data_IF_378247037681
#
_entry.id   IF_378247037681
#
_cell.length_a   1.000
_cell.length_b   1.000
_cell.length_c   1.000
_cell.angle_alpha   90.00
_cell.angle_beta   90.00
_cell.angle_gamma   90.00
#
_symmetry.space_group_name_H-M   'P 1'
#
loop_
_entity.id
_entity.type
_entity.pdbx_description
1 polymer ?
#
# COMPACT_ATOMS: atom_id res chain seq x y z
N UNK A 1 -16.83 -22.79 -11.20
CA UNK A 1 -15.91 -23.11 -10.29
C UNK A 1 -14.91 -21.90 -9.54
N UNK A 2 -15.05 -21.74 -8.83
CA UNK A 2 -13.96 -20.73 -7.49
C UNK A 2 -12.68 -21.28 -7.85
N UNK A 3 -11.41 -20.07 -7.37
CA UNK A 3 -10.16 -20.59 -7.53
C UNK A 3 -9.94 -21.55 -6.41
N UNK A 4 -10.35 -21.55 -5.14
CA UNK A 4 -10.34 -22.73 -4.14
C UNK A 4 -10.36 -24.25 -5.02
N UNK A 5 -11.12 -24.47 -5.61
CA UNK A 5 -12.40 -25.60 -6.02
C UNK A 5 -10.93 -25.94 -6.71
N UNK A 6 -9.86 -25.15 -7.39
CA UNK A 6 -9.30 -25.51 -8.64
C UNK A 6 -7.62 -26.30 -8.01
N UNK A 7 -7.61 -25.80 -6.49
CA UNK A 7 -6.29 -25.94 -5.80
C UNK A 7 -6.27 -27.17 -5.77
N UNK A 8 -4.84 -27.87 -6.13
CA UNK A 8 -4.75 -29.46 -4.89
C UNK A 8 -4.51 -29.27 -3.19
N UNK A 9 -4.05 -30.19 -2.69
CA UNK A 9 -4.40 -30.13 -1.49
C UNK A 9 -3.20 -29.32 -0.70
N UNK A 10 -2.16 -29.13 -1.56
CA UNK A 10 -0.99 -28.74 -0.89
C UNK A 10 -1.10 -26.95 -1.32
N UNK A 11 -1.90 -26.90 -2.70
CA UNK A 11 -1.61 -25.44 -2.84
C UNK A 11 -2.96 -25.06 -1.96
N UNK A 12 -4.11 -25.61 -1.39
CA UNK A 12 -5.18 -25.34 -0.83
C UNK A 12 -4.63 -24.97 0.75
N UNK A 13 -3.70 -25.88 0.77
CA UNK A 13 -3.34 -25.31 2.65
C UNK A 13 -2.49 -23.93 3.13
N UNK A 14 -1.58 -23.64 2.04
CA UNK A 14 -1.25 -22.91 1.62
C UNK A 14 -2.07 -21.20 1.61
N UNK A 15 -3.25 -21.85 0.59
CA UNK A 15 -3.80 -20.81 0.02
C UNK A 15 -5.42 -20.44 1.25
N UNK A 16 -5.63 -21.06 2.04
CA UNK A 16 -6.85 -21.04 2.90
C UNK A 16 -5.71 -20.54 4.88
N UNK A 17 -7.05 -19.98 5.47
CA UNK A 17 -6.22 -19.91 6.86
C UNK A 17 -7.95 -19.56 7.61
N UNK A 18 -7.37 -19.60 8.86
CA UNK A 18 -8.37 -19.27 9.70
C UNK A 18 -8.54 -17.94 9.88
N UNK A 19 -10.43 -17.33 10.24
CA UNK A 19 -10.43 -15.75 10.35
C UNK A 19 -10.32 -14.92 11.56
N UNK A 20 -10.43 -16.21 12.48
CA UNK A 20 -9.86 -15.67 13.75
C UNK A 20 -8.60 -15.74 14.12
N UNK A 21 -7.45 -16.09 13.09
CA UNK A 21 -6.06 -16.13 13.27
C UNK A 21 -5.18 -14.76 12.72
N UNK A 22 -4.34 -14.43 13.66
CA UNK A 22 -3.71 -13.20 13.36
C UNK A 22 -3.02 -12.93 11.79
N UNK A 23 -2.44 -14.37 11.41
CA UNK A 23 -2.47 -13.92 9.96
C UNK A 23 -3.02 -12.95 9.15
N UNK A 24 -4.34 -13.11 9.39
CA UNK A 24 -5.39 -11.96 8.40
C UNK A 24 -4.81 -10.61 8.81
N UNK A 25 -4.26 -10.05 9.84
CA UNK A 25 -4.27 -9.09 10.24
C UNK A 25 -2.54 -8.70 9.96
N UNK A 26 -1.82 -9.01 9.17
CA UNK A 26 -0.57 -9.07 8.65
C UNK A 26 -0.51 -8.76 7.49
N UNK A 27 0.07 -7.72 6.95
CA UNK A 27 0.14 -7.05 5.93
C UNK A 27 1.73 -6.73 5.73
N UNK A 28 1.96 -6.65 3.96
CA UNK A 28 3.63 -6.06 3.55
C UNK A 28 3.24 -5.00 2.77
N UNK A 29 3.82 -4.37 1.77
CA UNK A 29 4.13 -3.73 0.83
C UNK A 29 5.43 -3.84 0.29
N UNK A 30 6.59 -4.42 0.92
CA UNK A 30 7.88 -4.57 0.73
C UNK A 30 7.75 -5.99 -0.04
N UNK A 31 9.33 -6.39 -1.03
CA UNK A 31 9.62 -7.56 -1.21
C UNK A 31 10.05 -8.83 -0.17
N UNK A 32 8.86 -9.01 0.90
CA UNK A 32 8.93 -10.30 1.14
C UNK A 32 8.57 -11.28 1.38
N UNK A 33 8.16 -12.34 2.05
CA UNK A 33 6.64 -13.33 2.09
C UNK A 33 5.42 -12.37 2.30
N UNK A 34 4.18 -12.47 2.01
CA UNK A 34 2.91 -12.22 2.20
C UNK A 34 2.30 -12.89 2.59
N UNK A 35 2.86 -14.05 2.77
CA UNK A 35 2.04 -15.39 3.29
C UNK A 35 0.62 -15.44 2.43
N UNK A 36 0.31 -17.23 1.41
CA UNK A 36 -0.47 -17.72 0.58
C UNK A 36 -0.12 -18.37 -0.39
N UNK A 37 -0.63 -18.09 -1.45
CA UNK A 37 0.11 -19.20 -2.36
C UNK A 37 0.47 -18.01 -3.15
N UNK A 38 1.40 -18.42 -4.07
CA UNK A 38 2.12 -17.28 -4.97
C UNK A 38 1.51 -17.54 -6.46
N UNK A 39 1.31 -16.37 -7.21
CA UNK A 39 1.29 -16.81 -8.41
C UNK A 39 2.10 -18.10 -9.56
N UNK A 40 3.43 -17.74 -9.24
CA UNK A 40 4.12 -18.98 -9.41
C UNK A 40 4.13 -20.15 -9.35
N UNK A 41 3.14 -20.53 -7.85
CA UNK A 41 2.45 -21.96 -7.60
C UNK A 41 1.89 -22.38 -8.53
N UNK A 42 1.06 -21.27 -9.14
CA UNK A 42 -0.46 -21.71 -10.03
C UNK A 42 -0.18 -21.58 -11.18
N UNK A 43 -1.07 -22.90 -11.48
CA UNK A 43 -0.96 -23.02 -13.23
C UNK A 43 -1.78 -21.60 -14.06
N UNK A 44 -2.13 -21.43 -15.45
CA UNK A 44 -2.74 -20.44 -15.94
C UNK A 44 -4.03 -20.39 -15.64
N UNK A 45 -4.48 -21.41 -15.55
CA UNK A 45 -5.69 -21.17 -15.09
C UNK A 45 -6.32 -21.03 -13.93
N UNK A 46 -5.83 -21.28 -12.75
CA UNK A 46 -5.72 -20.57 -11.26
C UNK A 46 -5.50 -19.30 -11.37
N UNK A 47 -4.17 -18.66 -11.78
CA UNK A 47 -3.92 -17.45 -11.89
C UNK A 47 -4.64 -16.33 -12.65
N UNK A 48 -5.59 -17.00 -13.63
CA UNK A 48 -6.73 -16.16 -14.34
C UNK A 48 -7.85 -16.61 -13.27
N UNK A 49 -7.88 -17.66 -12.39
CA UNK A 49 -9.15 -17.23 -11.42
C UNK A 49 -8.95 -16.30 -10.28
N UNK A 50 -7.83 -16.35 -9.91
CA UNK A 50 -7.05 -15.76 -8.75
C UNK A 50 -7.25 -14.22 -8.99
N UNK A 51 -6.65 -13.75 -10.44
CA UNK A 51 -6.88 -12.44 -10.83
C UNK A 51 -8.17 -11.93 -10.63
N UNK A 52 -9.37 -13.24 -11.02
CA UNK A 52 -10.91 -12.18 -10.85
C UNK A 52 -11.17 -12.13 -9.67
N UNK A 53 -10.82 -12.68 -8.63
CA UNK A 53 -11.32 -12.42 -6.77
C UNK A 53 -10.60 -11.24 -6.86
N UNK A 54 -9.20 -10.73 -7.35
CA UNK A 54 -8.84 -10.01 -7.18
C UNK A 54 -9.53 -8.39 -7.72
N UNK A 55 -9.88 -8.62 -8.99
CA UNK A 55 -10.61 -7.76 -9.63
C UNK A 55 -12.01 -7.18 -8.98
N UNK A 56 -12.48 -8.63 -8.06
CA UNK A 56 -13.75 -8.32 -7.74
C UNK A 56 -13.80 -7.35 -6.38
N UNK A 57 -12.70 -7.28 -5.82
CA UNK A 57 -12.87 -6.15 -4.41
C UNK A 57 -11.96 -4.91 -5.22
N UNK A 58 -12.02 -4.28 -6.70
CA UNK A 58 -11.50 -2.98 -6.95
C UNK A 58 -12.66 -2.70 -8.20
N UNK A 59 -12.37 -1.54 -7.70
CA UNK A 59 -13.07 -1.21 -9.28
C UNK A 59 -12.03 -1.47 -10.62
N UNK A 60 -12.66 -0.91 -11.82
CA UNK A 60 -11.35 -1.15 -13.30
C UNK A 60 -10.24 -0.34 -12.98
N UNK A 61 -10.61 0.90 -12.51
CA UNK A 61 -9.49 1.47 -12.49
C UNK A 61 -8.33 1.09 -11.32
N UNK A 62 -8.82 0.52 -9.78
CA UNK A 62 -7.64 0.06 -9.22
C UNK A 62 -7.12 -1.06 -9.58
N UNK A 63 -8.15 -2.07 -10.51
CA UNK A 63 -7.59 -2.93 -11.45
C UNK A 63 -6.42 -2.57 -11.89
N UNK A 64 -6.49 -2.00 -12.62
CA UNK A 64 -5.48 -1.74 -14.18
C UNK A 64 -4.45 -1.28 -13.01
N UNK A 65 -4.49 -0.24 -11.79
CA UNK A 65 -3.11 0.29 -11.08
C UNK A 65 -2.26 -1.00 -11.22
N UNK A 66 -2.97 -2.14 -9.91
CA UNK A 66 -2.73 -3.26 -9.77
C UNK A 66 -1.95 -4.42 -10.36
N UNK A 67 -2.62 -4.39 -11.50
CA UNK A 67 -1.94 -5.32 -13.15
C UNK A 67 -0.49 -4.22 -13.24
N UNK A 68 -0.94 -3.02 -13.53
CA UNK A 68 0.56 -2.42 -14.16
C UNK A 68 1.53 -2.44 -13.24
N UNK A 69 1.41 -2.26 -11.54
CA UNK A 69 2.08 -2.25 -10.92
C UNK A 69 3.19 -3.63 -10.92
N UNK A 70 2.10 -4.90 -10.51
CA UNK A 70 2.91 -5.96 -11.04
C UNK A 70 3.64 -5.89 -11.90
N UNK A 71 3.70 -5.78 -13.48
CA UNK A 71 4.11 -5.82 -14.29
C UNK A 71 5.46 -4.34 -14.09
N UNK A 72 5.59 -3.50 -13.03
CA UNK A 72 6.59 -2.74 -13.20
C UNK A 72 7.73 -3.53 -12.33
N UNK A 73 7.49 -4.75 -11.79
CA UNK A 73 8.51 -5.67 -11.28
C UNK A 73 9.67 -5.89 -12.03
N UNK A 74 9.02 -5.99 -13.65
CA UNK A 74 10.48 -6.42 -14.33
C UNK A 74 11.20 -4.82 -15.32
N UNK A 75 10.81 -3.89 -14.76
CA UNK A 75 10.96 -2.47 -15.20
C UNK A 75 11.92 -2.36 -14.02
N UNK A 76 11.68 -2.39 -12.70
CA UNK A 76 12.53 -2.11 -11.62
C UNK A 76 13.62 -3.04 -11.48
N UNK A 77 13.65 -4.35 -11.72
CA UNK A 77 14.78 -5.59 -11.82
C UNK A 77 15.11 -4.69 -13.35
N UNK A 78 15.22 -4.39 -14.37
CA UNK A 78 15.70 -3.51 -15.17
C UNK A 78 16.55 -2.55 -14.70
N UNK A 79 16.16 -1.66 -14.22
CA UNK A 79 16.45 -0.59 -13.69
C UNK A 79 17.48 -0.43 -12.80
N UNK A 80 17.08 -1.69 -11.78
CA UNK A 80 18.79 -2.11 -11.05
C UNK A 80 19.77 -3.07 -11.33
N UNK A 81 19.67 -3.49 -12.69
CA UNK A 81 20.39 -4.32 -13.36
C UNK A 81 20.02 -5.63 -13.19
N UNK A 82 18.82 -5.90 -12.81
CA UNK A 82 18.97 -7.64 -12.66
C UNK A 82 19.69 -8.35 -11.77
N UNK A 83 20.02 -7.88 -10.82
CA UNK A 83 20.36 -7.66 -9.38
C UNK A 83 20.28 -8.30 -8.11
N UNK A 84 19.16 -7.76 -8.09
CA UNK A 84 18.36 -7.64 -6.96
C UNK A 84 17.98 -9.27 -6.85
N UNK A 85 17.89 -9.74 -5.28
CA UNK A 85 17.77 -10.74 -4.67
C UNK A 85 16.29 -11.07 -3.61
N UNK A 86 16.95 -10.37 -2.28
CA UNK A 86 15.98 -10.56 -0.90
C UNK A 86 15.63 -12.12 -0.79
N UNK A 87 16.84 -12.85 -0.84
CA UNK A 87 16.56 -14.03 -0.25
C UNK A 87 16.47 -15.08 -0.72
N UNK A 88 15.77 -14.45 -2.33
CA UNK A 88 15.18 -15.54 -3.39
C UNK A 88 16.26 -15.42 -4.60
N UNK A 89 16.03 -16.49 -5.19
CA UNK A 89 16.87 -16.14 -6.90
C UNK A 89 16.60 -15.06 -7.85
N UNK A 90 15.46 -14.82 -7.78
CA UNK A 90 14.89 -13.05 -8.38
C UNK A 90 14.17 -12.27 -7.35
N UNK A 91 14.79 -11.20 -6.98
CA UNK A 91 14.01 -10.37 -5.76
C UNK A 91 12.87 -9.37 -6.38
N UNK A 92 12.61 -9.43 -7.46
CA UNK A 92 11.92 -7.89 -8.64
C UNK A 92 11.26 -9.25 -9.23
N UNK A 93 9.70 -9.81 -8.82
CA UNK A 93 9.15 -10.50 -9.46
C UNK A 93 7.74 -10.90 -9.46
N UNK A 94 6.51 -10.42 -10.38
CA UNK A 94 5.74 -10.26 -11.13
C UNK A 94 5.00 -11.62 -10.42
N UNK A 95 5.98 -12.91 -10.22
CA UNK A 95 4.88 -13.87 -9.97
C UNK A 95 4.80 -14.41 -8.24
N UNK A 96 5.69 -13.34 -7.54
CA UNK A 96 5.89 -13.22 -5.97
C UNK A 96 4.62 -12.16 -5.64
N UNK A 97 3.36 -12.58 -6.12
CA UNK A 97 2.10 -11.89 -5.42
C UNK A 97 1.30 -13.45 -5.26
N UNK A 98 0.55 -12.85 -3.40
CA UNK A 98 0.38 -14.11 -2.81
C UNK A 98 -1.16 -13.74 -2.42
N UNK A 99 -2.11 -14.88 -3.06
CA UNK A 99 -3.69 -14.87 -2.85
C UNK A 99 -3.60 -15.69 -1.62
N UNK A 100 -4.41 -15.30 -0.79
CA UNK A 100 -4.53 -16.15 0.58
C UNK A 100 -6.44 -15.74 0.97
N UNK A 101 -7.00 -16.84 1.35
CA UNK A 101 -8.51 -16.89 2.02
C UNK A 101 -8.74 -17.11 3.06
N UNK A 102 -9.51 -16.21 3.91
CA UNK A 102 -10.01 -16.73 5.54
C UNK A 102 -11.13 -17.31 6.03
N UNK A 103 -11.27 -18.08 6.42
CA UNK A 103 -12.58 -18.67 6.66
C UNK A 103 -13.20 -19.29 5.30
N UNK A 104 -14.66 -19.66 5.36
CA UNK A 104 -15.15 -19.95 4.18
C UNK A 104 -16.03 -19.29 3.41
N UNK A 105 -15.74 -18.76 2.42
CA UNK A 105 -15.82 -17.47 1.08
C UNK A 105 -17.68 -18.31 0.95
N UNK A 106 -18.91 -17.72 1.65
CA UNK A 106 -20.40 -17.62 1.31
C UNK A 106 -20.90 -18.19 2.95
N UNK A 107 -20.24 -17.94 3.25
CA UNK A 107 -20.77 -18.51 4.95
C UNK A 107 -20.56 -17.54 6.17
N UNK A 108 -21.26 -16.78 6.79
CA UNK A 108 -21.20 -15.82 6.83
C UNK A 108 -19.62 -14.40 6.86
N UNK A 109 -18.83 -14.40 7.58
CA UNK A 109 -17.81 -13.79 7.76
C UNK A 109 -16.28 -14.16 6.79
N UNK A 110 -16.32 -14.08 6.24
CA UNK A 110 -14.77 -14.35 5.22
C UNK A 110 -13.73 -13.14 4.96
N UNK A 111 -12.25 -13.56 4.40
CA UNK A 111 -12.13 -12.29 3.96
C UNK A 111 -11.10 -13.12 2.77
N UNK A 112 -9.91 -12.47 2.14
CA UNK A 112 -8.89 -12.58 1.35
C UNK A 112 -7.95 -12.05 1.50
N UNK A 113 -6.42 -11.77 0.97
CA UNK A 113 -5.24 -10.89 1.07
C UNK A 113 -4.70 -11.65 -0.27
N UNK A 114 -4.66 -10.18 -0.93
CA UNK A 114 -3.70 -10.03 -2.37
C UNK A 114 -2.70 -9.13 -2.03
N UNK A 115 -1.29 -9.31 -2.28
CA UNK A 115 -0.31 -9.03 -1.84
C UNK A 115 1.33 -9.36 -2.49
N UNK A 116 2.06 -8.37 -3.11
CA UNK A 116 3.60 -8.73 -3.30
C UNK A 116 4.08 -7.42 -3.11
N UNK A 117 5.18 -7.08 -3.69
CA UNK A 117 6.04 -5.76 -4.10
C UNK A 117 5.56 -4.80 -4.33
N UNK A 118 5.03 -3.50 -3.86
CA UNK A 118 4.64 -2.26 -3.82
C UNK A 118 2.96 -2.89 -4.03
N UNK A 119 1.96 -3.75 -3.23
CA UNK A 119 0.40 -4.04 -3.62
C UNK A 119 0.66 -4.75 -2.26
N UNK A 120 -0.70 -4.18 -1.50
CA UNK A 120 -1.25 -5.17 -0.28
C UNK A 120 -3.55 -4.66 -0.51
N UNK A 121 -3.33 -5.65 -0.69
CA UNK A 121 -5.08 -5.85 -0.72
C UNK A 121 -5.76 -6.73 0.47
N UNK A 122 -6.52 -6.30 1.48
CA UNK A 122 -6.89 -6.69 2.66
C UNK A 122 -8.27 -6.77 2.65
N UNK A 123 -8.67 -7.61 2.42
CA UNK A 123 -10.70 -8.02 1.96
C UNK A 123 -11.50 -8.10 2.88
N UNK A 124 -12.62 -7.45 3.72
CA UNK A 124 -13.61 -8.55 4.79
C UNK A 124 -14.48 -8.23 4.35
N UNK A 125 -15.45 -9.92 3.67
CA UNK A 125 -16.51 -10.10 3.37
C UNK A 125 -17.50 -10.41 4.37
N UNK A 126 -18.57 -9.76 4.73
CA UNK A 126 -19.90 -10.29 6.02
C UNK A 126 -21.26 -10.50 4.96
N UNK A 127 -21.51 -11.69 5.18
CA UNK A 127 -23.11 -11.99 4.43
C UNK A 127 -22.78 -11.28 3.18
N UNK A 128 -21.98 -11.80 2.40
CA UNK A 128 -21.84 -11.10 0.91
C UNK A 128 -21.83 -10.30 0.25
N UNK A 129 -21.28 -9.21 1.15
CA UNK A 129 -21.06 -7.90 0.87
C UNK A 129 -19.46 -7.27 1.01
N UNK A 130 -19.16 -6.22 0.17
CA UNK A 130 -17.33 -6.18 1.22
C UNK A 130 -17.40 -4.87 1.98
N UNK A 131 -17.62 -5.23 3.20
CA UNK A 131 -17.45 -4.69 4.21
C UNK A 131 -16.14 -3.68 4.86
N UNK A 132 -15.09 -4.03 4.41
CA UNK A 132 -13.64 -3.26 4.63
C UNK A 132 -12.78 -3.86 3.17
N UNK A 133 -12.28 -2.56 3.09
CA UNK A 133 -10.74 -3.41 1.93
C UNK A 133 -9.61 -2.38 2.38
N UNK A 134 -9.21 -2.76 3.79
CA UNK A 134 -8.20 -2.26 4.54
C UNK A 134 -7.49 -2.65 5.28
N UNK A 135 -6.17 -2.46 5.22
CA UNK A 135 -5.48 -1.84 4.55
C UNK A 135 -5.17 -2.32 2.90
N UNK A 136 -5.09 -1.16 1.80
CA UNK A 136 -4.95 -1.05 0.62
C UNK A 136 -4.29 -0.35 0.41
N UNK A 137 -2.94 -0.76 0.02
CA UNK A 137 -1.84 -0.52 -0.61
C UNK A 137 -1.42 -0.45 -2.09
N UNK A 138 -1.03 0.38 -2.71
CA UNK A 138 -1.09 0.48 -4.22
C UNK A 138 0.75 1.55 -4.36
N UNK A 139 1.52 1.13 -4.76
CA UNK A 139 2.87 1.94 -4.63
C UNK A 139 3.57 1.95 -5.87
N UNK A 140 4.26 2.67 -6.66
CA UNK A 140 4.77 2.34 -7.83
C UNK A 140 6.49 2.72 -7.64
N UNK A 141 7.46 1.87 -8.27
CA UNK A 141 8.72 1.96 -8.38
C UNK A 141 9.02 1.26 -9.29
N UNK A 142 9.61 1.86 -10.66
CA UNK A 142 9.81 3.17 -10.84
C UNK A 142 8.40 4.48 -10.60
N UNK A 143 8.33 5.21 -9.85
CA UNK A 143 7.35 5.81 -10.38
C UNK A 143 6.48 6.64 -11.12
N UNK A 144 7.82 6.58 -12.33
CA UNK A 144 7.88 6.61 -13.52
C UNK A 144 9.01 6.36 -14.72
N UNK A 145 8.30 6.03 -15.80
CA UNK A 145 8.99 4.66 -15.97
C UNK A 145 8.97 5.53 -17.56
N UNK A 146 9.75 5.67 -18.57
CA UNK A 146 9.81 6.26 -20.12
C UNK A 146 8.67 5.24 -20.74
N UNK A 147 7.98 5.87 -22.08
CA UNK A 147 7.44 4.85 -22.85
C UNK A 147 7.67 5.16 -24.52
N UNK A 148 8.00 4.69 -25.48
CA UNK A 148 7.66 5.12 -27.17
C UNK A 148 7.25 6.37 -26.91
N UNK A 149 8.34 7.11 -28.06
CA UNK A 149 7.62 8.29 -28.62
C UNK A 149 7.33 9.72 -27.39
N UNK A 150 8.40 9.46 -26.10
CA UNK A 150 8.57 10.67 -24.74
C UNK A 150 7.58 10.60 -23.97
N UNK A 151 6.32 9.47 -24.42
CA UNK A 151 5.51 9.54 -23.15
C UNK A 151 6.04 8.96 -21.66
N UNK A 152 4.93 9.01 -21.02
CA UNK A 152 5.72 8.46 -19.42
C UNK A 152 4.80 7.48 -19.02
N UNK A 153 4.65 6.23 -18.76
CA UNK A 153 3.77 5.33 -17.57
C UNK A 153 4.07 5.74 -16.11
N UNK A 154 2.77 6.44 -15.86
CA UNK A 154 2.83 7.12 -14.25
C UNK A 154 1.32 6.58 -13.56
N UNK A 155 1.58 5.50 -12.89
CA UNK A 155 0.36 4.79 -12.54
C UNK A 155 -0.60 5.81 -11.35
N UNK A 156 0.22 6.18 -10.38
CA UNK A 156 0.04 6.81 -9.46
C UNK A 156 0.02 8.34 -9.72
N UNK A 157 0.47 9.13 -10.86
CA UNK A 157 0.63 10.14 -10.87
C UNK A 157 -0.20 11.13 -10.83
N UNK A 158 -1.70 11.04 -10.72
CA UNK A 158 -2.89 11.86 -10.39
C UNK A 158 -2.64 12.18 -9.11
N UNK A 159 -2.46 10.86 -8.29
CA UNK A 159 -2.71 11.02 -6.30
C UNK A 159 -1.64 12.23 -6.45
N UNK A 160 -0.32 11.62 -7.00
CA UNK A 160 0.76 13.08 -6.83
C UNK A 160 0.39 14.42 -7.00
N UNK A 161 -0.08 14.49 -8.18
CA UNK A 161 -0.28 15.81 -8.93
C UNK A 161 -1.13 15.98 -8.18
N UNK A 162 -2.54 15.99 -7.61
CA UNK A 162 -3.21 16.44 -6.85
C UNK A 162 -3.19 16.79 -5.58
N UNK A 163 -1.79 15.95 -4.62
CA UNK A 163 -1.30 16.11 -3.33
C UNK A 163 -0.56 16.83 -3.73
N UNK A 164 0.10 17.42 -4.81
CA UNK A 164 1.37 18.63 -4.76
C UNK A 164 0.56 19.93 -4.94
N UNK A 165 -0.43 19.98 -6.07
CA UNK A 165 -1.28 21.02 -6.09
C UNK A 165 -1.95 21.25 -4.80
N UNK A 166 -2.64 20.23 -3.89
CA UNK A 166 -3.25 20.86 -3.04
C UNK A 166 -2.23 21.33 -1.87
N UNK A 167 -0.91 21.11 -1.53
CA UNK A 167 0.40 21.07 -0.30
C UNK A 167 0.70 22.73 -1.05
N UNK A 168 1.07 22.89 -2.53
CA UNK A 168 1.44 23.92 -2.89
C UNK A 168 0.37 25.11 -2.64
N UNK A 169 -1.40 24.96 -2.63
CA UNK A 169 -2.15 25.92 -2.52
C UNK A 169 -2.20 26.14 -0.92
N UNK A 170 -1.66 25.64 0.10
CA UNK A 170 -1.40 25.31 1.42
C UNK A 170 -0.77 26.55 1.68
N UNK A 171 0.76 25.87 1.55
CA UNK A 171 1.91 26.11 2.05
C UNK A 171 2.18 25.97 3.29
N UNK A 172 3.08 26.94 4.15
CA UNK A 172 3.43 26.45 5.17
C UNK A 172 2.81 26.03 6.29
N UNK A 173 0.97 26.57 6.47
CA UNK A 173 0.28 26.21 7.39
C UNK A 173 -0.08 23.92 7.43
N UNK A 174 0.38 23.76 6.51
CA UNK A 174 -0.16 21.98 6.11
C UNK A 174 1.74 21.33 6.24
N UNK A 175 2.56 22.35 6.20
CA UNK A 175 4.04 21.31 6.04
C UNK A 175 4.50 21.31 7.57
N UNK A 176 4.77 20.07 7.60
CA UNK A 176 4.75 19.43 8.94
C UNK A 176 6.38 19.63 9.30
N UNK A 177 7.26 18.84 8.02
CA UNK A 177 8.83 18.78 7.73
C UNK A 177 9.06 19.02 6.21
N UNK A 178 10.17 19.69 5.94
CA UNK A 178 10.98 20.11 4.92
C UNK A 178 11.63 18.59 4.02
N UNK A 179 11.86 17.57 5.59
CA UNK A 179 12.18 16.66 5.12
C UNK A 179 10.92 15.74 4.67
N UNK A 180 10.65 14.98 3.82
CA UNK A 180 10.47 13.71 3.95
C UNK A 180 10.36 12.39 4.52
N UNK A 181 9.92 11.37 5.49
CA UNK A 181 10.57 10.12 5.95
C UNK A 181 10.71 9.15 4.64
N UNK A 182 11.78 8.22 5.01
CA UNK A 182 12.42 7.64 4.81
C UNK A 182 11.57 6.54 4.24
N UNK A 183 10.32 6.35 4.62
CA UNK A 183 9.11 5.13 4.29
C UNK A 183 7.53 5.79 4.92
N UNK A 184 6.39 5.38 5.01
CA UNK A 184 5.31 5.22 5.56
C UNK A 184 5.58 4.97 7.26
N UNK A 185 4.92 6.26 8.00
CA UNK A 185 5.17 6.65 9.17
C UNK A 185 5.08 5.51 10.33
N UNK A 186 3.47 4.93 9.67
CA UNK A 186 2.86 3.72 10.44
C UNK A 186 3.33 2.42 9.82
N UNK A 187 4.00 1.84 8.47
CA UNK A 187 5.28 1.00 8.27
C UNK A 187 3.67 0.04 8.11
N UNK A 188 3.80 -0.86 8.12
CA UNK A 188 3.07 -2.17 8.83
C UNK A 188 1.77 -2.81 9.24
N UNK A 189 2.04 -1.51 10.64
CA UNK A 189 1.69 -1.79 11.42
C UNK A 189 0.05 -2.33 11.41
N UNK A 190 -0.64 -3.57 12.22
CA UNK A 190 -2.04 -4.08 11.99
C UNK A 190 -2.76 -2.90 13.21
N UNK A 191 -1.84 -2.14 13.83
CA UNK A 191 -3.03 -1.40 14.96
C UNK A 191 -1.77 -0.21 14.92
N UNK A 192 -2.85 0.84 15.46
CA UNK A 192 -1.86 2.10 15.04
C UNK A 192 -1.66 3.26 16.69
N UNK A 193 -0.83 3.53 16.80
CA UNK A 193 -0.79 4.17 18.28
C UNK A 193 -0.46 5.57 18.64
N UNK A 194 -0.57 6.53 19.28
CA UNK A 194 -0.23 7.57 19.75
C UNK A 194 1.44 7.70 19.96
N UNK A 195 2.43 8.33 19.15
CA UNK A 195 3.78 8.00 19.12
C UNK A 195 4.54 7.37 18.32
N UNK A 196 3.62 6.69 17.76
CA UNK A 196 4.22 5.65 16.63
C UNK A 196 4.49 6.16 14.93
N UNK A 197 5.95 6.19 15.05
CA UNK A 197 7.18 6.64 14.35
C UNK A 197 7.32 5.69 13.10
N UNK A 198 8.19 6.55 12.00
CA UNK A 198 8.80 5.59 10.85
C UNK A 198 9.39 4.25 11.66
N UNK A 199 8.96 2.54 10.66
CA UNK A 199 9.85 1.88 11.10
C UNK A 199 11.06 1.82 10.25
N UNK A 200 12.12 1.30 10.98
CA UNK A 200 13.34 1.15 9.34
C UNK A 200 12.93 0.48 8.45
N UNK A 201 13.55 0.11 7.29
CA UNK A 201 12.77 -0.82 6.17
C UNK A 201 13.54 -2.35 6.27
N UNK A 202 14.46 -2.12 7.87
CA UNK A 202 14.69 -3.92 8.12
C UNK A 202 13.49 -4.54 8.91
N UNK A 203 13.07 -3.48 9.62
CA UNK A 203 11.52 -3.88 10.77
C UNK A 203 10.16 -4.11 9.85
N UNK A 204 10.45 -3.85 8.65
CA UNK A 204 8.85 -4.23 8.02
C UNK A 204 9.16 -5.26 7.35
N UNK A 205 10.39 -6.34 7.41
CA UNK A 205 10.18 -7.89 6.52
C UNK A 205 9.14 -8.37 7.78
N UNK A 206 8.63 -9.37 6.94
CA UNK A 206 8.14 -10.97 7.45
C UNK A 206 9.24 -11.61 9.10
N UNK A 207 10.07 -11.65 8.31
CA UNK A 207 11.15 -12.72 8.92
C UNK A 207 12.47 -12.04 8.47
N UNK A 208 13.45 -12.26 9.44
CA UNK A 208 15.05 -11.82 8.72
C UNK A 208 15.30 -13.19 7.47
N UNK A 209 15.95 -12.64 6.92
CA UNK A 209 16.55 -13.63 5.70
C UNK A 209 17.31 -14.72 6.30
N UNK A 210 17.90 -15.75 5.34
CA UNK A 210 18.22 -16.91 5.76
C UNK A 210 19.82 -16.67 5.70
N UNK A 211 19.91 -16.20 4.32
CA UNK A 211 21.10 -15.48 3.94
C UNK A 211 21.50 -14.17 5.05
N UNK A 212 22.86 -14.42 5.75
CA UNK A 212 22.94 -13.40 6.93
C UNK A 212 23.54 -12.31 6.12
N UNK A 213 24.38 -12.37 4.98
CA UNK A 213 24.88 -11.45 4.58
C UNK A 213 23.80 -10.49 3.37
N UNK A 214 22.91 -11.08 3.02
CA UNK A 214 22.56 -10.76 2.36
C UNK A 214 21.55 -9.81 3.68
N UNK A 215 20.84 -10.00 4.32
CA UNK A 215 20.06 -9.32 5.61
C UNK A 215 20.78 -8.42 6.43
N UNK A 216 22.71 -8.48 5.81
CA UNK A 216 23.69 -7.42 6.63
C UNK A 216 23.46 -5.88 5.65
N UNK A 217 23.37 -6.55 4.07
CA UNK A 217 23.10 -5.11 3.13
C UNK A 217 21.92 -4.60 3.12
N UNK A 218 20.59 -5.42 3.73
CA UNK A 218 19.85 -4.93 3.74
C UNK A 218 19.51 -4.35 4.80
N UNK A 219 20.38 -4.09 6.09
CA UNK A 219 20.41 -3.50 6.95
C UNK A 219 21.46 -1.94 6.48
N UNK A 220 22.12 -2.13 6.04
CA UNK A 220 22.89 -1.26 6.01
C UNK A 220 22.37 0.30 4.93
N UNK A 221 21.36 -1.03 3.99
CA UNK A 221 20.80 0.07 3.12
C UNK A 221 19.77 1.21 3.51
N UNK A 222 19.07 0.22 4.58
CA UNK A 222 17.95 1.09 5.22
C UNK A 222 18.53 2.31 6.08
N UNK A 223 19.57 1.74 7.10
CA UNK A 223 20.65 2.74 7.70
C UNK A 223 21.25 3.93 6.53
N UNK A 224 21.62 3.62 5.66
CA UNK A 224 21.72 4.92 4.27
C UNK A 224 20.87 5.63 4.33
N UNK A 225 19.27 4.80 3.91
CA UNK A 225 18.34 5.70 3.17
C UNK A 225 17.78 6.68 4.38
N UNK A 226 18.11 6.05 5.83
CA UNK A 226 17.39 6.69 7.12
C UNK A 226 18.40 8.37 7.19
N UNK A 227 19.97 8.02 6.86
CA UNK A 227 21.03 9.04 6.87
C UNK A 227 20.89 10.05 5.82
N UNK A 228 20.68 9.08 4.44
CA UNK A 228 20.71 10.23 3.09
C UNK A 228 18.91 11.42 3.57
N UNK A 229 18.22 10.79 4.15
CA UNK A 229 16.99 11.61 4.33
C UNK A 229 17.44 12.41 5.34
N UNK A 230 18.14 12.76 6.44
CA UNK A 230 18.67 12.95 7.01
C UNK A 230 17.63 13.72 8.30
N UNK A 231 17.00 12.48 8.43
CA UNK A 231 15.45 12.36 9.29
C UNK A 231 15.93 12.18 10.39
N UNK A 232 16.10 13.21 11.66
CA UNK A 232 16.49 13.07 12.70
C UNK A 232 15.06 13.22 13.67
N UNK A 233 15.18 13.32 15.64
CA UNK A 233 14.89 13.06 16.34
C UNK A 233 13.51 14.38 16.27
N UNK A 234 14.29 15.51 15.08
CA UNK A 234 12.78 16.33 15.07
C UNK A 234 11.91 16.08 14.09
N UNK A 235 12.29 15.44 13.10
CA UNK A 235 11.62 15.24 11.71
C UNK A 235 10.70 13.90 12.75
N UNK A 236 11.08 12.50 13.50
CA UNK A 236 10.25 12.09 13.78
C UNK A 236 8.57 12.47 14.53
N UNK A 237 9.26 13.11 15.34
CA UNK A 237 8.31 13.95 16.48
C UNK A 237 7.05 15.00 15.81
N UNK A 238 7.82 15.43 14.94
CA UNK A 238 7.13 16.47 13.68
C UNK A 238 5.95 15.18 12.92
N UNK A 239 6.22 14.15 12.55
CA UNK A 239 5.70 13.39 11.54
C UNK A 239 4.75 12.15 12.55
N UNK A 240 5.16 11.84 13.50
CA UNK A 240 4.60 10.32 14.62
C UNK A 240 3.51 10.48 14.48
N UNK A 241 2.63 9.54 14.34
CA UNK A 241 1.04 9.32 14.71
C UNK A 241 0.58 10.14 16.19
N UNK A 242 -0.39 10.96 15.63
CA UNK A 242 -1.30 11.48 16.83
C UNK A 242 -2.56 11.28 16.73
N UNK A 243 -3.15 10.88 17.87
CA UNK A 243 -4.73 10.78 17.51
C UNK A 243 -5.60 12.08 17.41
N UNK A 244 -5.17 12.98 17.52
CA UNK A 244 -5.60 14.26 17.04
C UNK A 244 -5.09 14.76 15.58
N UNK A 245 -5.54 14.86 14.35
CA UNK A 245 -5.28 15.16 12.88
C UNK A 245 -3.69 16.31 13.06
N UNK A 246 -3.10 15.97 11.93
CA UNK A 246 -2.00 17.59 11.95
C UNK A 246 -2.43 18.19 10.45
N UNK A 247 -2.28 18.96 10.84
CA UNK A 247 -2.58 20.24 9.26
C UNK A 247 -3.59 21.17 9.08
N UNK A 248 -4.07 21.57 7.96
CA UNK A 248 -5.42 22.31 8.04
C UNK A 248 -6.90 21.54 7.61
N UNK A 249 -7.58 21.43 8.61
CA UNK A 249 -9.37 21.02 8.26
C UNK A 249 -9.46 21.37 7.06
N UNK A 250 -9.93 20.52 6.69
CA UNK A 250 -11.52 20.81 5.54
C UNK A 250 -12.41 21.94 5.39
N UNK A 251 -12.58 21.90 6.64
CA UNK A 251 -13.42 23.05 6.83
C UNK A 251 -12.82 24.28 7.00
N UNK A 252 -11.16 24.40 7.10
CA UNK A 252 -11.13 25.90 6.90
C UNK A 252 -10.19 26.04 5.13
N UNK A 253 -10.21 24.96 4.55
CA UNK A 253 -10.39 25.41 2.97
C UNK A 253 -10.62 26.05 2.10
N UNK A 254 -10.76 26.74 1.12
CA UNK A 254 -11.38 27.57 -0.02
C UNK A 254 -12.02 26.57 -0.52
N UNK A 255 -13.20 26.80 -1.23
CA UNK A 255 -13.67 26.07 -2.50
C UNK A 255 -12.45 25.68 -3.45
N UNK A 256 -11.63 26.12 -3.46
CA UNK A 256 -10.74 25.18 -5.03
C UNK A 256 -10.01 24.65 -3.96
N UNK A 257 -9.76 24.85 -2.61
CA UNK A 257 -8.88 23.70 -2.32
C UNK A 257 -9.54 22.78 -1.44
N UNK A 258 -10.73 22.93 -1.32
CA UNK A 258 -11.96 21.56 -1.18
C UNK A 258 -12.27 20.69 -2.25
N UNK A 259 -12.00 21.83 -3.39
CA UNK A 259 -12.27 20.23 -4.72
C UNK A 259 -10.75 19.77 -4.71
N UNK A 260 -9.90 20.23 -4.37
CA UNK A 260 -8.62 19.25 -4.54
C UNK A 260 -8.25 18.50 -3.74
N UNK A 261 -8.83 18.12 -2.77
CA UNK A 261 -9.01 17.69 -1.09
C UNK A 261 -10.15 16.54 -1.85
N UNK A 262 -10.98 17.15 -2.44
CA UNK A 262 -12.55 15.82 -2.58
C UNK A 262 -11.75 14.98 -3.50
N UNK A 263 -11.01 15.53 -4.79
CA UNK A 263 -10.39 15.24 -5.86
C UNK A 263 -9.60 14.13 -5.45
N UNK A 264 -8.46 14.37 -4.44
CA UNK A 264 -7.60 13.65 -4.48
C UNK A 264 -8.20 12.37 -3.41
N UNK A 265 -8.77 12.49 -2.57
CA UNK A 265 -9.43 11.02 -1.75
C UNK A 265 -10.28 10.86 -2.32
N UNK A 266 -10.74 10.98 -3.71
CA UNK A 266 -11.35 10.12 -4.87
C UNK A 266 -10.41 9.14 -5.33
N UNK A 267 -8.99 9.40 -5.48
CA UNK A 267 -8.20 8.46 -5.27
C UNK A 267 -7.87 7.57 -4.83
N UNK A 268 -8.37 7.54 -3.75
CA UNK A 268 -8.16 6.48 -2.74
C UNK A 268 -9.62 5.55 -2.63
N UNK A 269 -10.79 5.97 -2.61
CA UNK A 269 -11.94 5.58 -2.62
C UNK A 269 -12.32 4.92 -3.84
N UNK A 270 -12.16 5.50 -5.53
CA UNK A 270 -12.04 4.62 -6.84
C UNK A 270 -11.13 3.56 -6.97
N UNK A 271 -10.89 3.25 -5.83
CA UNK A 271 -9.75 1.44 -5.72
C UNK A 271 -10.94 1.24 -5.72
N UNK A 272 -12.06 0.79 -4.73
CA UNK A 272 -12.41 0.06 -4.13
C UNK A 272 -14.12 0.24 -4.69
N UNK A 273 -15.04 -0.99 -4.78
CA UNK A 273 -16.57 -0.54 -5.17
C UNK A 273 -17.18 0.00 -4.16
N UNK A 274 -16.76 -0.21 -2.92
CA UNK A 274 -17.70 -0.10 -1.86
C UNK A 274 -17.60 1.63 -1.64
N UNK A 275 -18.98 2.13 -2.11
CA UNK A 275 -19.17 3.69 -1.00
C UNK A 275 -18.60 3.52 0.34
N UNK A 276 -17.12 4.75 0.84
CA UNK A 276 -16.94 4.93 2.08
C UNK A 276 -17.22 5.95 2.21
N UNK A 277 -18.32 6.39 2.91
CA UNK A 277 -18.35 7.58 3.85
C UNK A 277 -17.62 8.22 4.36
N UNK A 278 -17.37 9.72 4.24
CA UNK A 278 -16.32 10.38 5.01
C UNK A 278 -17.04 12.15 4.96
N UNK A 279 -16.67 12.45 5.96
CA UNK A 279 -17.04 14.04 6.09
C UNK A 279 -15.65 14.43 5.95
N UNK A 280 -15.50 15.78 4.37
CA UNK A 280 -14.40 16.36 3.67
C UNK A 280 -14.12 17.31 4.76
N UNK A 281 -14.85 17.26 5.59
CA UNK A 281 -15.00 18.98 6.50
C UNK A 281 -14.04 18.83 8.10
N UNK A 282 -14.21 16.90 7.87
CA UNK A 282 -13.33 17.16 9.43
C UNK A 282 -11.97 16.00 9.20
N UNK A 283 -11.84 15.97 7.24
CA UNK A 283 -9.82 16.00 6.71
C UNK A 283 -9.09 16.64 6.91
N UNK A 284 -7.94 16.00 7.10
CA UNK A 284 -7.31 17.12 7.70
C UNK A 284 -5.81 16.70 6.71
N UNK A 285 -5.63 17.52 5.90
CA UNK A 285 -4.62 17.95 4.81
C UNK A 285 -3.32 17.94 5.21
N UNK A 286 -2.06 17.55 5.32
CA UNK A 286 -0.55 17.89 5.76
C UNK A 286 0.57 17.26 4.70
N UNK A 287 1.84 17.61 4.81
CA UNK A 287 2.50 17.23 4.08
C UNK A 287 4.19 17.44 4.61
N UNK A 288 5.15 16.81 4.42
CA UNK A 288 6.29 16.60 4.75
C UNK A 288 7.14 15.98 3.64
N UNK A 289 8.09 17.01 3.40
CA UNK A 289 9.44 16.83 2.38
C UNK A 289 8.76 18.04 0.49
N UNK A 290 9.40 17.76 -0.43
CA UNK A 290 9.11 18.68 -1.33
C UNK A 290 7.90 18.72 -2.25
N UNK A 291 7.53 19.99 -2.48
CA UNK A 291 6.71 19.96 -3.48
C UNK A 291 7.19 19.89 -4.73
N UNK A 292 8.32 19.74 -5.45
CA UNK A 292 8.57 19.96 -6.58
C UNK A 292 8.89 18.40 -7.32
N UNK A 293 8.46 17.99 -8.49
CA UNK A 293 8.58 16.31 -8.99
C UNK A 293 9.54 15.45 -8.76
N UNK A 294 9.75 14.80 -8.42
CA UNK A 294 10.96 13.94 -8.10
C UNK A 294 11.96 14.37 -6.57
N UNK A 295 11.16 15.18 -6.26
CA UNK A 295 11.48 15.53 -4.84
C UNK A 295 10.84 14.13 -3.65
N UNK A 296 11.96 13.83 -2.78
CA UNK A 296 10.76 13.17 -1.55
C UNK A 296 9.70 13.83 -1.14
N UNK A 297 8.58 13.20 -1.28
CA UNK A 297 7.11 14.14 -0.47
C UNK A 297 6.49 12.59 -0.26
N UNK A 298 5.33 12.44 0.94
CA UNK A 298 4.66 11.89 1.49
C UNK A 298 3.24 12.41 1.06
N UNK A 299 2.34 11.11 1.18
CA UNK A 299 0.43 10.75 0.88
C UNK A 299 -0.14 11.31 1.90
N UNK A 300 -1.28 12.12 1.46
CA UNK A 300 -2.29 12.14 2.85
C UNK A 300 -2.72 11.39 3.65
N UNK A 301 -2.44 11.41 4.63
CA UNK A 301 -3.38 10.90 6.13
C UNK A 301 -5.24 11.33 5.55
N UNK A 302 -5.97 10.40 4.85
CA UNK A 302 -7.16 10.53 5.10
C UNK A 302 -7.50 9.89 6.58
N UNK A 303 -8.60 9.91 7.65
CA UNK A 303 -9.29 8.88 8.20
C UNK A 303 -10.74 9.15 7.67
N UNK A 304 -11.58 8.01 7.29
CA UNK A 304 -12.52 7.63 7.61
C UNK A 304 -13.15 8.13 8.67
N UNK A 305 -14.28 8.57 9.46
CA UNK A 305 -14.58 8.49 10.84
C UNK A 305 -15.00 7.14 11.30
N UNK A 306 -14.84 6.72 12.40
CA UNK A 306 -15.04 5.46 12.65
C UNK A 306 -16.63 5.37 12.32
N UNK A 307 -16.95 4.37 11.14
CA UNK A 307 -18.62 3.88 10.91
C UNK A 307 -19.08 3.40 12.33
N UNK A 308 -20.23 4.67 13.21
CA UNK A 308 -20.55 4.10 14.16
C UNK A 308 -21.06 2.44 13.44
N UNK A 309 -21.22 1.91 14.79
CA UNK A 309 -21.84 0.61 15.00
C UNK A 309 -23.36 1.09 14.81
N UNK A 310 -23.59 0.53 13.83
CA UNK A 310 -25.00 0.21 13.59
C UNK A 310 -25.40 -1.51 13.88
N UNK A 311 -26.19 -1.31 14.75
CA UNK A 311 -26.55 -2.70 15.80
C UNK A 311 -26.59 -3.52 15.05
#
# INVERSE_FOLDING_TARGET
MSWLDMLDAAQRATATGEMAGGERLRWFYTPTDHGGLTLHEQRPVQQRAAMKLVASGLTRAGYVTVATIIGLENVLDHTEGFTARFDRERGRDPGLYYLRVFGSPGDGAWGWRFGGHHVSLNNLVVDGELVSSTPCFMGADPAVSPLLGGAVNRPLGQVEDLARELAVSLGEPALLSPKAPSDLVTGNRSTIAEGDRVIPLAGIWRSDFADPAEWAKLRAASDAIDAAAGYGDREHEALEYTAQPKGVPGAALSAGQRDLLEKLVGTYFDRVPVPTAYNLEELHFAWAGSTEPGGAALLPSARPAPADRMG
#
